data_IF_767261108300
#
_entry.id   IF_767261108300
#
_cell.length_a   1.000
_cell.length_b   1.000
_cell.length_c   1.000
_cell.angle_alpha   90.00
_cell.angle_beta   90.00
_cell.angle_gamma   90.00
#
_symmetry.space_group_name_H-M   'P 1'
#
loop_
_entity.id
_entity.type
_entity.pdbx_description
1 polymer ?
#
# COMPACT_ATOMS: atom_id res chain seq x y z
N UNK A 1 -1.52 10.13 24.38
CA UNK A 1 -1.19 9.36 22.82
C UNK A 1 -0.55 10.72 21.91
N UNK A 2 -0.96 12.16 22.27
CA UNK A 2 0.80 12.87 21.42
C UNK A 2 2.24 12.58 21.61
N UNK A 3 2.60 11.69 22.63
CA UNK A 3 3.77 11.22 22.00
C UNK A 3 3.86 10.30 21.44
N UNK A 4 3.05 9.24 21.58
CA UNK A 4 3.14 8.19 20.53
C UNK A 4 2.51 8.45 19.25
N UNK A 5 1.66 9.64 19.18
CA UNK A 5 1.33 9.96 17.59
C UNK A 5 2.77 11.05 16.84
N UNK A 6 3.80 11.73 17.93
CA UNK A 6 4.76 12.34 17.50
C UNK A 6 5.63 11.40 17.11
N UNK A 7 6.22 10.57 17.52
CA UNK A 7 6.88 9.50 17.58
C UNK A 7 6.97 8.64 16.61
N UNK A 8 5.28 7.86 16.44
CA UNK A 8 5.28 7.33 15.67
C UNK A 8 5.17 7.95 14.05
N UNK A 9 4.71 8.97 13.76
CA UNK A 9 5.22 9.86 12.82
C UNK A 9 6.32 10.43 12.40
N UNK A 10 7.29 10.32 13.47
CA UNK A 10 8.69 11.03 12.77
C UNK A 10 9.14 9.57 12.33
N UNK A 11 8.77 8.22 12.69
CA UNK A 11 9.11 6.97 12.30
C UNK A 11 8.44 6.86 11.04
N UNK A 12 7.75 7.04 10.75
CA UNK A 12 6.84 6.41 9.60
C UNK A 12 7.37 7.50 8.18
N UNK A 13 8.02 8.65 8.95
CA UNK A 13 8.92 9.64 7.77
C UNK A 13 10.10 9.06 7.72
N UNK A 14 10.51 8.51 8.54
CA UNK A 14 12.20 8.64 8.36
C UNK A 14 12.10 6.98 7.73
N UNK A 15 10.83 6.68 7.77
CA UNK A 15 11.35 4.96 7.51
C UNK A 15 11.06 5.23 6.00
N UNK A 16 9.74 5.92 5.39
CA UNK A 16 9.39 6.53 4.34
C UNK A 16 10.51 7.52 3.00
N UNK A 17 11.58 8.22 4.20
CA UNK A 17 12.82 8.17 3.37
C UNK A 17 13.67 7.29 2.79
N UNK A 18 13.53 6.47 4.10
CA UNK A 18 14.34 5.49 3.28
C UNK A 18 14.37 4.44 2.46
N UNK A 19 12.69 4.36 2.22
CA UNK A 19 11.90 3.23 1.00
C UNK A 19 12.69 3.64 -0.33
N UNK A 20 12.45 5.47 -0.11
CA UNK A 20 12.93 6.09 -1.28
C UNK A 20 14.44 6.17 -1.97
N UNK A 21 15.39 5.93 -0.48
CA UNK A 21 16.82 6.31 -1.23
C UNK A 21 17.48 5.40 -1.05
N UNK A 22 16.72 3.88 -0.69
CA UNK A 22 17.36 2.77 -1.01
C UNK A 22 17.30 1.69 -1.97
N UNK A 23 18.35 1.46 -2.65
CA UNK A 23 18.45 0.80 -4.18
C UNK A 23 18.28 -0.75 -3.75
N UNK A 24 18.41 -0.97 -2.67
CA UNK A 24 17.72 -2.61 -2.26
C UNK A 24 16.41 -2.44 -1.90
N UNK A 25 16.01 -3.31 -3.44
CA UNK A 25 14.51 -3.57 -3.65
C UNK A 25 13.21 -4.31 -1.77
N UNK A 26 14.11 -5.24 -1.69
CA UNK A 26 14.15 -6.11 -0.08
C UNK A 26 14.30 -5.35 1.12
N UNK A 27 15.62 -4.71 1.19
CA UNK A 27 15.36 -3.52 2.35
C UNK A 27 14.89 -2.45 2.24
N UNK A 28 14.26 -1.99 1.04
CA UNK A 28 13.00 -0.87 1.01
C UNK A 28 11.62 -0.98 0.99
N UNK A 29 11.39 -2.25 0.78
CA UNK A 29 9.87 -3.07 1.00
C UNK A 29 10.06 -3.23 2.27
N UNK A 30 11.44 -3.79 3.48
CA UNK A 30 10.98 -3.86 4.63
C UNK A 30 10.70 -2.33 5.47
N UNK A 31 11.74 -1.57 5.23
CA UNK A 31 11.70 -0.24 5.87
C UNK A 31 9.61 0.37 5.41
N UNK A 32 9.39 0.19 4.61
CA UNK A 32 8.10 0.60 3.84
C UNK A 32 7.03 -0.19 5.21
N UNK A 33 6.97 -1.33 5.33
CA UNK A 33 6.42 -2.49 6.43
C UNK A 33 6.32 -1.66 7.28
N UNK A 34 8.12 -0.83 7.79
CA UNK A 34 8.28 -0.57 9.17
C UNK A 34 7.32 0.77 9.08
N UNK A 35 7.53 1.39 8.61
CA UNK A 35 6.26 3.24 7.84
C UNK A 35 4.82 1.86 8.12
N UNK A 36 4.35 1.70 7.38
CA UNK A 36 2.94 1.27 7.25
C UNK A 36 2.15 0.71 8.93
N UNK A 37 3.09 0.50 9.73
CA UNK A 37 3.26 -0.14 11.26
C UNK A 37 3.38 0.86 11.78
N UNK A 38 3.61 2.13 11.68
CA UNK A 38 3.88 3.29 12.94
C UNK A 38 2.69 4.16 11.93
N UNK A 39 2.43 4.29 10.60
CA UNK A 39 0.58 4.75 10.40
C UNK A 39 -0.27 4.05 11.23
N UNK A 40 0.01 2.60 11.31
CA UNK A 40 -1.53 2.14 12.25
C UNK A 40 -0.98 2.57 13.73
N UNK A 41 0.26 2.91 14.18
CA UNK A 41 0.18 3.40 15.15
C UNK A 41 -0.32 4.74 15.39
N UNK A 42 -0.52 5.57 14.39
CA UNK A 42 -1.06 7.11 14.36
C UNK A 42 -2.32 7.11 14.39
N UNK A 43 -3.23 6.24 13.60
CA UNK A 43 -4.47 5.45 14.13
C UNK A 43 -5.11 5.14 15.05
N UNK A 44 -4.19 4.43 15.77
CA UNK A 44 -5.06 4.17 17.29
C UNK A 44 -4.53 5.73 18.38
N UNK A 45 -3.68 6.25 17.99
CA UNK A 45 -3.39 7.37 18.67
C UNK A 45 -4.42 8.23 18.61
N UNK A 46 -5.30 8.28 17.08
CA UNK A 46 -6.15 8.64 16.89
C UNK A 46 -7.44 8.57 17.02
N UNK A 47 -7.91 7.39 18.15
CA UNK A 47 -9.04 6.86 17.86
C UNK A 47 -9.81 5.71 16.66
N UNK A 48 -9.35 5.92 15.91
CA UNK A 48 -9.52 5.33 14.40
C UNK A 48 -8.90 3.38 14.82
N UNK A 49 -9.69 2.86 15.80
CA UNK A 49 -8.56 1.02 16.00
C UNK A 49 -9.33 0.61 14.53
N UNK A 50 -10.20 0.62 13.90
CA UNK A 50 -11.02 -0.14 12.97
C UNK A 50 -9.62 0.03 11.67
N UNK A 51 -9.25 1.74 11.23
CA UNK A 51 -8.26 1.51 10.33
C UNK A 51 -7.21 1.44 10.69
N UNK A 52 -6.87 1.44 12.05
CA UNK A 52 -5.56 1.10 12.50
C UNK A 52 -5.25 -0.78 12.29
N UNK A 53 -6.29 -1.50 12.56
CA UNK A 53 -6.08 -3.08 12.37
C UNK A 53 -6.12 -3.37 10.99
N UNK A 54 -6.92 -2.36 10.29
CA UNK A 54 -6.56 -3.20 8.31
C UNK A 54 -5.50 -2.82 8.12
N UNK A 55 -5.08 -1.27 8.59
CA UNK A 55 -3.61 -1.06 7.81
C UNK A 55 -2.97 -2.43 8.25
N UNK A 56 -2.77 -2.80 9.42
CA UNK A 56 -1.72 -4.20 10.23
C UNK A 56 -2.17 -5.19 9.08
N UNK A 57 -3.13 -5.46 9.41
CA UNK A 57 -3.72 -7.47 8.18
C UNK A 57 -3.61 -6.89 6.93
N UNK A 58 -4.42 -5.58 5.95
CA UNK A 58 -4.34 -5.45 4.75
C UNK A 58 -2.58 -5.15 4.02
N UNK A 59 -2.94 -3.78 4.63
CA UNK A 59 -1.74 -3.29 4.33
C UNK A 59 -0.33 -3.94 4.66
N UNK A 60 0.02 -3.86 5.81
CA UNK A 60 1.55 -4.54 6.32
C UNK A 60 1.43 -5.96 6.61
N UNK A 61 0.91 -6.28 6.37
CA UNK A 61 0.05 -8.04 6.51
C UNK A 61 0.02 -8.75 5.20
N UNK A 62 -1.18 -8.47 3.96
CA UNK A 62 -1.35 -8.74 3.32
C UNK A 62 -0.71 -8.62 2.00
N UNK A 63 -0.56 -7.45 1.54
CA UNK A 63 0.14 -6.81 0.36
C UNK A 63 1.44 -6.72 0.58
N UNK A 64 2.08 -6.42 1.51
CA UNK A 64 3.60 -5.89 1.84
C UNK A 64 4.34 -7.60 1.63
N UNK A 65 3.84 -8.48 2.54
CA UNK A 65 4.03 -9.57 2.22
C UNK A 65 4.16 -10.49 1.38
N UNK A 66 3.83 -10.21 0.02
CA UNK A 66 2.67 -10.72 -1.13
C UNK A 66 4.34 -10.25 -2.00
N UNK A 67 4.44 -8.70 -1.82
CA UNK A 67 5.52 -7.99 -2.16
C UNK A 67 6.93 -8.02 -1.88
N UNK A 68 6.90 -8.20 -0.87
CA UNK A 68 8.27 -8.86 -0.05
C UNK A 68 8.64 -10.48 -0.96
N UNK A 69 7.88 -11.77 -0.65
CA UNK A 69 8.25 -12.31 -0.94
C UNK A 69 8.27 -12.70 -2.87
N UNK A 70 7.70 -12.01 -3.30
CA UNK A 70 7.83 -11.99 -4.90
C UNK A 70 8.98 -11.15 -5.19
N UNK A 71 9.64 -9.76 -4.51
CA UNK A 71 10.59 -9.17 -5.09
C UNK A 71 11.71 -9.81 -4.35
N UNK A 72 11.31 -10.89 -3.34
CA UNK A 72 12.87 -11.90 -2.83
C UNK A 72 12.77 -13.07 -4.00
N UNK A 73 11.58 -13.67 -4.31
CA UNK A 73 11.97 -15.12 -5.29
C UNK A 73 12.20 -14.22 -6.69
N UNK A 74 12.41 -13.18 -6.95
CA UNK A 74 12.69 -13.08 -8.63
C UNK A 74 14.25 -12.27 -8.53
N UNK A 75 14.49 -12.36 -7.00
CA UNK A 75 16.25 -12.13 -6.67
C UNK A 75 16.66 -10.90 -7.75
N UNK A 76 15.97 -9.84 -7.76
CA UNK A 76 16.54 -8.56 -8.78
C UNK A 76 17.79 -8.44 -8.80
N UNK A 77 18.60 -8.95 -9.55
CA UNK A 77 19.85 -9.09 -9.79
C UNK A 77 20.74 -7.83 -9.39
N UNK A 78 22.29 -7.50 -9.53
CA UNK A 78 22.84 -6.50 -9.28
C UNK A 78 22.73 -5.03 -10.38
N UNK A 79 21.95 -5.77 -11.70
CA UNK A 79 21.39 -4.53 -12.61
C UNK A 79 20.23 -3.95 -12.31
N UNK A 80 19.55 -4.13 -11.54
CA UNK A 80 18.41 -3.75 -11.16
C UNK A 80 19.22 -2.61 -10.03
N UNK A 81 19.53 -3.48 -9.06
CA UNK A 81 20.29 -1.99 -7.92
C UNK A 81 21.02 -0.68 -8.95
N UNK A 82 22.04 -1.46 -9.67
CA UNK A 82 22.62 -0.43 -10.69
C UNK A 82 22.00 0.58 -11.71
N UNK A 83 20.83 0.02 -11.83
CA UNK A 83 19.61 1.36 -12.04
C UNK A 83 19.24 1.95 -11.55
N UNK A 84 18.80 1.68 -10.55
CA UNK A 84 18.23 2.52 -9.43
C UNK A 84 19.15 3.77 -9.06
N UNK A 85 20.43 3.21 -8.89
CA UNK A 85 21.74 4.19 -8.17
C UNK A 85 21.76 4.94 -9.59
N UNK A 86 21.45 5.10 -10.59
CA UNK A 86 21.58 6.04 -11.66
C UNK A 86 19.92 6.76 -11.80
N UNK A 87 18.80 6.16 -11.52
CA UNK A 87 17.70 7.26 -11.46
C UNK A 87 17.77 8.38 -9.95
N UNK A 88 18.80 7.67 -9.06
CA UNK A 88 19.14 8.65 -7.82
C UNK A 88 19.39 9.50 -8.17
N UNK A 89 20.38 9.66 -9.26
CA UNK A 89 21.39 10.98 -9.29
C UNK A 89 21.25 12.18 -8.91
N UNK A 90 21.22 12.94 -8.47
CA UNK A 90 20.36 14.45 -7.57
C UNK A 90 19.66 15.29 -9.23
N UNK A 91 20.50 15.24 -10.48
CA UNK A 91 19.80 15.61 -11.84
C UNK A 91 17.79 15.08 -11.89
N UNK A 92 17.83 13.92 -11.27
CA UNK A 92 16.79 13.37 -11.83
C UNK A 92 15.97 13.99 -10.91
N UNK A 93 15.85 13.99 -9.65
CA UNK A 93 15.12 14.42 -7.98
C UNK A 93 14.65 16.24 -8.23
N UNK A 94 14.86 16.96 -9.22
CA UNK A 94 14.15 18.26 -9.21
C UNK A 94 12.94 18.55 -9.98
N UNK A 95 12.47 17.31 -10.44
CA UNK A 95 11.20 17.14 -11.07
C UNK A 95 9.99 16.52 -9.80
N UNK A 96 10.52 15.73 -9.34
CA UNK A 96 9.80 15.38 -8.02
C UNK A 96 9.83 15.45 -6.72
N UNK A 97 11.17 16.46 -6.04
CA UNK A 97 11.40 17.39 -5.49
C UNK A 97 10.74 18.66 -5.50
N UNK A 98 10.38 19.01 -7.05
CA UNK A 98 9.54 20.43 -7.66
C UNK A 98 7.63 20.45 -7.06
N UNK A 99 7.46 18.72 -7.53
CA UNK A 99 6.15 18.91 -7.36
C UNK A 99 6.14 18.21 -6.18
N UNK A 100 6.92 17.64 -5.25
CA UNK A 100 6.20 17.18 -3.47
C UNK A 100 6.75 18.46 -2.68
N UNK A 101 7.25 19.49 -2.87
CA UNK A 101 7.54 20.58 -2.69
C UNK A 101 6.09 21.81 -2.65
N UNK A 102 5.25 21.66 -4.11
CA UNK A 102 4.04 22.40 -4.73
C UNK A 102 2.67 21.45 -4.05
N UNK A 103 2.84 20.37 -3.47
CA UNK A 103 2.16 20.16 -2.43
C UNK A 103 2.20 19.47 -0.77
N UNK A 104 3.45 19.92 -0.86
CA UNK A 104 3.53 20.57 0.56
C UNK A 104 2.86 21.63 0.82
N UNK A 105 3.45 22.77 -0.13
CA UNK A 105 2.91 24.45 0.23
C UNK A 105 1.30 24.04 -0.33
N UNK A 106 0.77 23.26 -0.89
CA UNK A 106 -0.81 23.94 -0.86
C UNK A 106 -1.77 22.91 0.02
N UNK A 107 -0.79 21.81 0.66
CA UNK A 107 -1.23 21.26 2.28
C UNK A 107 -1.25 21.83 3.19
N UNK A 108 -0.13 22.71 3.31
CA UNK A 108 0.25 23.48 4.91
C UNK A 108 -1.43 25.51 4.50
N UNK A 109 -1.27 25.45 3.18
CA UNK A 109 -2.36 26.35 3.01
C UNK A 109 -3.64 25.77 3.15
N UNK A 110 -4.09 24.84 2.82
CA UNK A 110 -5.65 24.12 3.04
C UNK A 110 -5.45 24.01 4.05
N UNK A 111 -4.56 23.16 5.04
CA UNK A 111 -4.50 23.26 6.55
C UNK A 111 -4.43 24.67 7.27
N UNK A 112 -4.23 25.62 7.24
CA UNK A 112 -3.87 27.25 7.22
C UNK A 112 -5.27 27.81 7.37
N UNK A 113 -6.09 27.49 6.30
CA UNK A 113 -7.29 28.22 5.51
C UNK A 113 -8.30 27.94 6.51
N UNK A 114 -8.34 26.14 7.02
CA UNK A 114 -9.65 25.40 7.42
C UNK A 114 -9.59 26.40 8.71
N UNK A 115 -11.20 26.91 9.15
CA UNK A 115 -11.31 26.52 10.47
C UNK A 115 -11.14 25.80 11.30
N UNK A 116 -10.44 25.78 12.42
CA UNK A 116 -10.09 24.34 13.25
C UNK A 116 -11.11 24.43 14.19
N UNK A 117 -12.03 23.04 13.81
CA UNK A 117 -12.61 22.23 14.38
C UNK A 117 -12.14 22.19 15.57
N UNK A 118 -12.38 21.92 16.70
CA UNK A 118 -12.14 20.86 18.01
C UNK A 118 -11.79 19.61 17.35
N UNK A 119 -10.48 18.84 17.46
CA UNK A 119 -10.00 17.73 16.99
C UNK A 119 -10.93 16.86 18.27
N UNK A 120 -11.59 16.47 18.66
CA UNK A 120 -12.57 15.79 19.84
C UNK A 120 -11.79 14.41 19.21
N UNK A 121 -11.12 13.74 19.49
CA UNK A 121 -10.27 12.16 20.13
C UNK A 121 -11.46 11.61 20.19
N UNK A 122 -12.45 11.37 19.87
CA UNK A 122 -13.44 10.73 20.05
C UNK A 122 -13.34 9.02 19.21
N UNK A 123 -13.79 7.90 20.34
CA UNK A 123 -13.02 6.74 19.54
C UNK A 123 -14.08 6.07 18.79
N UNK A 124 -13.68 6.24 17.40
CA UNK A 124 -14.99 5.55 16.92
C UNK A 124 -14.60 4.05 16.61
N UNK A 125 -15.35 3.79 17.18
CA UNK A 125 -15.92 1.67 17.21
C UNK A 125 -15.64 1.05 15.11
N UNK A 126 -15.20 0.08 15.64
CA UNK A 126 -15.40 -0.88 14.67
C UNK A 126 -17.38 -0.94 14.46
N UNK A 127 -17.97 -1.24 15.37
CA UNK A 127 -19.41 -0.61 14.94
C UNK A 127 -20.34 0.04 14.11
N UNK A 128 -19.74 1.31 14.63
CA UNK A 128 -20.35 2.91 14.14
C UNK A 128 -19.62 2.69 12.31
N UNK A 129 -18.19 1.98 12.09
CA UNK A 129 -17.56 2.05 10.72
C UNK A 129 -18.73 0.89 9.65
N UNK A 130 -19.29 -0.11 10.89
CA UNK A 130 -20.12 -1.00 9.86
C UNK A 130 -21.44 -0.41 9.84
N UNK A 131 -21.93 0.24 10.23
CA UNK A 131 -23.40 1.06 10.11
C UNK A 131 -22.92 1.69 9.39
N UNK A 132 -22.12 2.57 9.11
CA UNK A 132 -21.58 3.63 8.12
C UNK A 132 -21.70 2.42 6.56
N UNK A 133 -20.88 1.62 6.77
CA UNK A 133 -20.84 1.14 5.81
C UNK A 133 -21.62 0.35 5.29
N UNK A 134 -22.43 -0.13 5.87
CA UNK A 134 -23.81 -1.36 5.54
C UNK A 134 -25.06 -0.12 5.27
N UNK A 135 -25.15 1.26 6.07
CA UNK A 135 -25.85 1.93 5.38
C UNK A 135 -26.07 3.00 4.56
N UNK A 136 -25.51 4.33 4.99
CA UNK A 136 -24.99 5.28 3.68
C UNK A 136 -24.34 4.71 2.70
N UNK A 137 -23.26 3.86 3.09
CA UNK A 137 -22.13 3.67 2.27
C UNK A 137 -22.42 2.35 0.79
N UNK A 138 -23.75 1.60 1.20
CA UNK A 138 -23.81 0.31 1.21
C UNK A 138 -23.18 0.27 -0.28
N UNK A 139 -23.67 1.26 -1.27
CA UNK A 139 -22.75 1.17 -2.94
C UNK A 139 -21.61 1.10 -3.13
N UNK A 140 -20.80 1.66 -2.08
CA UNK A 140 -19.47 1.50 -1.93
C UNK A 140 -18.58 0.52 -1.92
N UNK A 141 -19.46 -0.42 -0.64
CA UNK A 141 -19.03 -2.08 -0.02
C UNK A 141 -19.32 -2.76 -1.27
N UNK A 142 -20.36 -2.97 -2.10
CA UNK A 142 -20.82 -3.03 -3.03
C UNK A 142 -19.97 -3.38 -4.59
N UNK A 143 -19.49 -2.33 -5.04
CA UNK A 143 -18.52 -1.66 -6.25
C UNK A 143 -17.22 -2.38 -5.18
N UNK A 144 -17.19 -2.22 -4.25
CA UNK A 144 -15.33 -2.85 -4.12
C UNK A 144 -15.42 -4.80 -3.53
N UNK A 145 -16.71 -5.38 -3.60
CA UNK A 145 -16.67 -6.59 -4.30
C UNK A 145 -16.73 -6.98 -5.22
N UNK A 146 -17.15 -6.59 -6.17
CA UNK A 146 -17.30 -6.38 -7.97
C UNK A 146 -15.81 -6.22 -7.88
N UNK A 147 -15.27 -5.21 -7.11
CA UNK A 147 -13.64 -4.94 -8.16
C UNK A 147 -12.73 -5.73 -7.04
N UNK A 148 -12.74 -6.69 -5.96
CA UNK A 148 -12.18 -7.74 -5.25
C UNK A 148 -12.63 -9.06 -6.34
N UNK A 149 -13.60 -9.74 -6.77
CA UNK A 149 -13.53 -10.56 -7.51
C UNK A 149 -13.60 -10.45 -9.06
N UNK A 150 -13.63 -8.98 -9.36
CA UNK A 150 -12.63 -9.03 -11.21
C UNK A 150 -10.96 -9.03 -10.50
N UNK A 151 -10.66 -9.07 -9.79
CA UNK A 151 -8.63 -8.85 -9.51
C UNK A 151 -8.82 -10.11 -8.82
N UNK A 152 -9.74 -10.78 -8.57
CA UNK A 152 -9.86 -12.37 -8.59
C UNK A 152 -9.36 -13.12 -9.43
N UNK A 153 -10.26 -13.07 -10.36
CA UNK A 153 -10.89 -13.87 -11.84
C UNK A 153 -9.36 -12.88 -12.97
N UNK A 154 -8.49 -11.89 -12.78
CA UNK A 154 -7.75 -11.86 -13.70
C UNK A 154 -6.62 -12.50 -12.84
N UNK A 155 -6.36 -12.17 -11.39
CA UNK A 155 -4.98 -12.55 -10.85
C UNK A 155 -4.79 -14.38 -11.09
N UNK A 156 -6.26 -15.19 -11.40
CA UNK A 156 -6.41 -16.20 -11.64
C UNK A 156 -6.08 -16.71 -13.06
N UNK A 157 -6.66 -16.49 -14.06
CA UNK A 157 -6.46 -16.33 -15.24
C UNK A 157 -5.20 -15.73 -15.77
N UNK A 158 -4.34 -15.03 -15.53
CA UNK A 158 -3.01 -14.36 -15.52
C UNK A 158 -2.25 -15.88 -15.04
N UNK A 159 -2.33 -16.04 -14.02
CA UNK A 159 -1.13 -17.44 -13.02
C UNK A 159 -1.64 -18.59 -12.98
N UNK A 160 -2.57 -18.57 -14.27
CA UNK A 160 -2.43 -20.51 -14.85
C UNK A 160 -1.69 -19.92 -16.40
N UNK A 161 -1.10 -21.57 -15.92
CA UNK A 161 -0.20 -22.02 -16.85
C UNK A 161 -0.56 -22.81 -18.30
N UNK A 162 -0.45 -22.06 -19.31
CA UNK A 162 -1.17 -22.87 -20.30
C UNK A 162 -1.05 -24.17 -21.26
N UNK A 163 -0.27 -24.64 -20.19
CA UNK A 163 0.71 -26.22 -20.26
C UNK A 163 -0.46 -27.09 -19.83
N UNK A 164 -1.93 -26.67 -19.47
CA UNK A 164 -2.58 -27.78 -19.17
C UNK A 164 -3.93 -27.60 -20.31
N UNK A 165 -4.01 -26.53 -20.95
CA UNK A 165 -4.74 -26.55 -22.48
C UNK A 165 -3.91 -27.10 -23.27
N UNK A 166 -2.75 -26.99 -23.45
CA UNK A 166 -1.85 -27.74 -24.90
C UNK A 166 -2.03 -29.17 -24.45
N UNK A 167 -2.32 -29.74 -23.59
CA UNK A 167 -2.25 -30.91 -22.77
C UNK A 167 -3.71 -31.84 -23.39
N UNK A 168 -4.66 -31.09 -22.82
CA UNK A 168 -5.63 -31.59 -23.49
C UNK A 168 -6.23 -31.60 -25.12
N UNK A 169 -6.04 -30.57 -25.73
CA UNK A 169 -6.32 -30.39 -27.06
C UNK A 169 -4.79 -31.25 -27.86
N UNK A 170 -3.94 -31.59 -27.72
CA UNK A 170 -3.44 -32.72 -28.18
C UNK A 170 -3.95 -34.13 -27.62
N UNK A 171 -4.34 -34.80 -26.98
CA UNK A 171 -5.15 -35.87 -26.51
C UNK A 171 -6.76 -36.24 -27.05
N UNK A 172 -7.18 -35.09 -27.15
CA UNK A 172 -8.47 -35.22 -28.30
C UNK A 172 -8.20 -35.21 -29.68
N UNK A 173 -7.12 -34.48 -30.07
CA UNK A 173 -5.89 -34.80 -31.74
C UNK A 173 -6.00 -35.89 -31.84
N UNK A 174 -5.50 -36.80 -30.89
CA UNK A 174 -4.90 -38.23 -30.75
C UNK A 174 -6.34 -38.79 -30.61
N UNK A 175 -6.96 -38.89 -30.24
CA UNK A 175 -8.10 -39.90 -30.21
C UNK A 175 -9.24 -39.56 -31.16
N UNK A 176 -8.79 -38.66 -32.39
CA UNK A 176 -9.36 -38.52 -33.96
C UNK A 176 -8.97 -38.73 -35.02
N UNK A 177 -7.72 -39.91 -34.59
CA UNK A 177 -6.96 -40.50 -35.55
C UNK A 177 -7.12 -41.89 -35.76
#
# INVERSE_FOLDING_TARGET
MEFAFYIAGLIAILATLRVITHTNPVHALLYLVISLIALSVVFFSLGAYFAGALEIIVYAGAIMVLFVFVVMMLNLGKSVVDQEKKWLQPKFWIGPALLSLTLLIVLIYAITSVTHGEITGEVIGAKEVGISLFGPYILAVELASVLLLSGLIVAYHIGRDQSHDDLVENENAGEQK
#
